data_IF_838036896896
#
_entry.id   IF_838036896896
#
_cell.length_a   1.000
_cell.length_b   1.000
_cell.length_c   1.000
_cell.angle_alpha   90.00
_cell.angle_beta   90.00
_cell.angle_gamma   90.00
#
_symmetry.space_group_name_H-M   'P 1'
#
loop_
_entity.id
_entity.type
_entity.pdbx_description
1 polymer ?
#
# COMPACT_ATOMS: atom_id res chain seq x y z
N UNK A 1 -4.58 -25.18 21.37
CA UNK A 1 -2.88 -24.22 22.19
C UNK A 1 -3.25 -22.75 21.85
N UNK A 2 -4.84 -22.65 22.17
CA UNK A 2 -4.95 -20.65 22.47
C UNK A 2 -4.33 -20.35 24.09
N UNK A 3 -3.88 -19.04 24.04
CA UNK A 3 -3.66 -18.76 25.13
C UNK A 3 -2.13 -18.60 25.61
N UNK A 4 -1.20 -19.20 25.10
CA UNK A 4 0.45 -19.28 25.47
C UNK A 4 1.07 -18.03 24.17
N UNK A 5 1.63 -17.55 24.71
CA UNK A 5 2.19 -16.18 24.00
C UNK A 5 2.90 -17.03 22.63
N UNK A 6 3.72 -18.05 22.55
CA UNK A 6 4.65 -18.31 21.60
C UNK A 6 3.81 -19.60 20.41
N UNK A 7 2.10 -19.86 20.83
CA UNK A 7 1.82 -20.66 20.25
C UNK A 7 1.49 -20.08 18.32
N UNK A 8 1.18 -18.93 18.04
CA UNK A 8 1.19 -18.08 16.68
C UNK A 8 2.28 -19.20 15.81
N UNK A 9 3.29 -18.74 16.69
CA UNK A 9 4.91 -18.80 16.16
C UNK A 9 4.97 -20.20 16.15
N UNK A 10 4.44 -21.09 16.72
CA UNK A 10 4.61 -22.62 16.81
C UNK A 10 3.71 -23.14 15.63
N UNK A 11 2.59 -22.77 15.88
CA UNK A 11 1.26 -22.99 14.54
C UNK A 11 2.20 -22.24 13.21
N UNK A 12 2.62 -21.24 12.91
CA UNK A 12 3.18 -20.91 11.70
C UNK A 12 4.38 -21.70 11.21
N UNK A 13 5.11 -22.20 11.94
CA UNK A 13 6.67 -22.82 12.10
C UNK A 13 6.10 -24.27 11.74
N UNK A 14 4.62 -24.70 12.14
CA UNK A 14 4.15 -26.06 11.87
C UNK A 14 3.03 -26.06 10.17
N UNK A 15 2.56 -25.36 10.40
CA UNK A 15 1.65 -24.50 8.81
C UNK A 15 3.11 -24.62 7.70
N UNK A 16 3.66 -23.81 7.90
CA UNK A 16 4.70 -24.18 7.07
C UNK A 16 5.65 -25.14 6.36
N UNK A 17 6.20 -26.00 7.81
CA UNK A 17 6.51 -27.63 6.93
C UNK A 17 5.49 -28.52 6.88
N UNK A 18 4.39 -28.53 6.92
CA UNK A 18 3.02 -29.34 6.29
C UNK A 18 2.80 -28.91 4.90
N UNK A 19 2.77 -27.25 4.49
CA UNK A 19 2.35 -26.64 3.18
C UNK A 19 3.47 -27.25 2.60
N UNK A 20 5.00 -27.11 3.22
CA UNK A 20 6.12 -27.48 2.19
C UNK A 20 5.84 -28.62 1.89
N UNK A 21 5.32 -29.76 2.69
CA UNK A 21 5.67 -31.05 2.20
C UNK A 21 4.52 -31.64 1.41
N UNK A 22 2.77 -30.76 1.46
CA UNK A 22 2.40 -31.05 0.51
C UNK A 22 2.75 -30.06 -1.07
N UNK A 23 3.84 -29.38 -1.54
CA UNK A 23 4.19 -28.67 -2.09
C UNK A 23 4.32 -27.82 -2.33
N UNK A 24 3.66 -26.94 -1.84
CA UNK A 24 3.28 -25.63 -1.93
C UNK A 24 4.68 -24.86 -0.78
N UNK A 25 5.54 -23.84 -1.85
CA UNK A 25 6.50 -22.82 -1.90
C UNK A 25 6.09 -21.68 -1.07
N UNK A 26 7.24 -20.95 0.29
CA UNK A 26 6.70 -19.81 0.87
C UNK A 26 7.58 -18.99 0.13
N UNK A 27 6.90 -17.96 -0.66
CA UNK A 27 7.68 -16.81 -1.72
C UNK A 27 7.56 -15.74 -1.12
N UNK A 28 7.17 -15.62 -0.34
CA UNK A 28 7.25 -14.17 0.42
C UNK A 28 7.04 -14.40 2.38
N UNK A 29 6.70 -13.91 2.91
CA UNK A 29 5.91 -13.94 4.16
C UNK A 29 4.74 -13.91 3.98
N UNK A 30 3.65 -15.23 4.32
CA UNK A 30 2.46 -16.17 4.27
C UNK A 30 2.33 -16.21 2.96
N UNK A 31 2.85 -15.81 1.84
CA UNK A 31 2.32 -16.15 0.78
C UNK A 31 3.10 -17.32 0.20
N UNK A 32 2.38 -18.32 -0.43
CA UNK A 32 3.04 -20.12 -0.92
C UNK A 32 2.01 -19.76 -2.35
N UNK A 33 3.08 -20.68 -3.25
CA UNK A 33 2.92 -20.65 -4.59
C UNK A 33 3.20 -22.33 -4.50
N UNK A 34 2.06 -23.42 -5.46
CA UNK A 34 2.12 -24.46 -5.98
C UNK A 34 2.75 -24.40 -7.38
N UNK A 35 3.98 -25.47 -7.64
CA UNK A 35 4.31 -25.22 -9.07
C UNK A 35 4.02 -26.29 -9.78
N UNK A 36 3.71 -26.51 -11.14
CA UNK A 36 3.65 -27.49 -11.72
C UNK A 36 3.90 -27.36 -13.18
N UNK A 37 4.38 -28.15 -13.46
CA UNK A 37 4.73 -28.11 -15.21
C UNK A 37 5.56 -26.37 -15.77
N UNK A 38 6.57 -26.45 -14.46
CA UNK A 38 7.69 -25.18 -15.14
C UNK A 38 6.77 -23.48 -14.95
N UNK A 39 4.91 -23.58 -14.22
CA UNK A 39 4.22 -22.63 -14.25
C UNK A 39 3.89 -22.57 -12.55
N UNK A 40 3.53 -21.46 -11.81
CA UNK A 40 2.59 -21.05 -10.98
C UNK A 40 1.29 -21.84 -11.51
N UNK A 41 0.96 -22.94 -10.64
CA UNK A 41 -0.67 -23.57 -11.06
C UNK A 41 -1.70 -22.48 -9.64
N UNK A 42 -1.29 -22.73 -8.36
CA UNK A 42 -1.67 -21.68 -7.28
C UNK A 42 -1.26 -21.17 -6.35
N UNK A 43 -1.90 -20.24 -5.86
CA UNK A 43 -1.03 -19.61 -4.72
C UNK A 43 -2.06 -19.26 -3.41
N UNK A 44 -1.53 -19.63 -2.46
CA UNK A 44 -2.24 -19.49 -1.29
C UNK A 44 -1.51 -18.07 -0.28
N UNK A 45 -2.91 -17.45 0.20
CA UNK A 45 -2.14 -16.29 1.10
C UNK A 45 -3.02 -16.35 2.80
N UNK A 46 -2.02 -16.62 3.33
CA UNK A 46 -2.05 -16.67 5.00
C UNK A 46 -2.32 -15.87 6.19
N UNK A 47 -2.82 -15.99 6.75
CA UNK A 47 -3.14 -14.80 7.60
C UNK A 47 -3.80 -15.89 8.68
N UNK A 48 -2.96 -15.80 9.61
CA UNK A 48 -3.12 -16.80 11.19
C UNK A 48 -4.22 -18.21 10.50
N UNK A 49 -4.89 -18.39 10.88
CA UNK A 49 -6.08 -19.61 10.60
C UNK A 49 -6.98 -19.39 9.30
N UNK A 50 -7.06 -18.04 8.55
CA UNK A 50 -7.39 -18.17 7.39
C UNK A 50 -6.78 -18.25 6.15
N UNK A 51 -6.87 -18.81 4.86
CA UNK A 51 -6.33 -18.95 3.87
C UNK A 51 -7.09 -18.83 2.95
N UNK A 52 -6.48 -17.80 1.93
CA UNK A 52 -7.48 -17.39 0.63
C UNK A 52 -6.42 -17.82 -0.96
N UNK A 53 -7.39 -18.97 -1.21
CA UNK A 53 -6.97 -19.68 -2.38
C UNK A 53 -6.91 -19.40 -3.86
N UNK A 54 -6.18 -19.34 -4.50
CA UNK A 54 -6.67 -18.90 -5.95
C UNK A 54 -6.05 -20.38 -7.36
N UNK A 55 -6.65 -21.23 -7.20
CA UNK A 55 -6.29 -22.12 -8.26
C UNK A 55 -7.32 -22.13 -9.17
N UNK A 56 -7.63 -22.86 -10.51
CA UNK A 56 -7.75 -23.34 -11.58
C UNK A 56 -9.30 -24.57 -10.62
N UNK A 57 -8.47 -25.58 -9.86
CA UNK A 57 -8.71 -26.44 -9.09
C UNK A 57 -8.85 -26.47 -7.56
N UNK A 58 -9.27 -25.52 -7.19
CA UNK A 58 -9.00 -25.33 -5.92
C UNK A 58 -9.08 -27.03 -4.93
N UNK A 59 -10.09 -27.67 -4.95
CA UNK A 59 -10.54 -29.11 -4.72
C UNK A 59 -9.04 -29.91 -4.36
N UNK A 60 -8.97 -29.85 -5.84
CA UNK A 60 -7.63 -30.98 -5.74
C UNK A 60 -6.38 -29.95 -5.36
N UNK A 61 -5.92 -29.06 -5.46
CA UNK A 61 -4.95 -28.62 -4.98
C UNK A 61 -4.46 -28.45 -3.77
N UNK A 62 -5.54 -27.92 -2.78
CA UNK A 62 -5.76 -28.28 -1.08
C UNK A 62 -5.99 -29.46 -0.44
N UNK A 63 -6.40 -30.57 -1.37
CA UNK A 63 -6.99 -31.87 -0.53
C UNK A 63 -5.36 -32.52 0.10
N UNK A 64 -4.07 -32.43 -0.19
CA UNK A 64 -2.77 -33.06 0.18
C UNK A 64 -2.80 -32.28 1.63
N UNK A 65 -3.13 -30.95 1.48
CA UNK A 65 -3.00 -29.74 2.84
C UNK A 65 -4.24 -30.27 3.44
N UNK A 66 -5.44 -29.90 3.10
CA UNK A 66 -6.60 -30.32 3.65
C UNK A 66 -6.83 -31.73 4.92
N UNK A 67 -6.07 -32.60 4.14
CA UNK A 67 -6.19 -33.78 4.88
C UNK A 67 -5.20 -34.11 5.77
N UNK A 68 -3.85 -33.55 5.62
CA UNK A 68 -2.87 -33.28 6.77
C UNK A 68 -3.09 -32.18 7.85
N UNK A 69 -3.81 -31.31 7.47
CA UNK A 69 -4.61 -30.42 8.72
C UNK A 69 -5.82 -30.30 9.32
N UNK A 70 -6.54 -31.80 9.18
CA UNK A 70 -7.82 -31.88 9.17
C UNK A 70 -8.89 -30.19 9.12
N UNK A 71 -8.74 -30.21 8.08
CA UNK A 71 -9.63 -29.24 7.45
C UNK A 71 -10.88 -29.36 6.78
N UNK A 72 -12.34 -28.42 7.24
CA UNK A 72 -13.40 -28.27 6.33
C UNK A 72 -13.22 -28.22 4.84
N UNK A 73 -14.19 -28.42 4.05
CA UNK A 73 -14.38 -28.70 2.41
C UNK A 73 -14.25 -27.28 2.40
N UNK A 74 -13.16 -26.39 1.49
CA UNK A 74 -13.37 -24.89 1.20
C UNK A 74 -14.70 -24.77 0.29
N UNK A 75 -14.59 -22.80 0.98
CA UNK A 75 -15.88 -22.20 0.65
C UNK A 75 -15.23 -21.83 -0.95
N UNK A 76 -16.06 -22.32 -2.10
CA UNK A 76 -15.58 -21.79 -3.48
C UNK A 76 -16.22 -20.40 -3.50
N UNK A 77 -15.33 -19.43 -3.92
CA UNK A 77 -15.92 -18.27 -4.30
C UNK A 77 -16.07 -18.05 -5.62
N UNK A 78 -17.46 -18.08 -6.04
CA UNK A 78 -17.85 -17.86 -7.59
C UNK A 78 -17.66 -16.63 -7.78
N UNK A 79 -18.16 -16.40 -9.03
CA UNK A 79 -17.92 -15.11 -10.29
C UNK A 79 -19.07 -14.36 -9.49
N UNK A 80 -19.47 -13.20 -9.25
CA UNK A 80 -20.24 -12.51 -8.60
C UNK A 80 -20.19 -12.51 -7.65
N UNK A 81 -19.40 -12.93 -6.74
CA UNK A 81 -19.15 -13.54 -5.33
C UNK A 81 -18.97 -12.52 -4.46
N UNK A 82 -19.14 -12.16 -3.49
CA UNK A 82 -19.07 -11.25 -2.24
C UNK A 82 -18.15 -12.63 -1.14
N UNK A 83 -16.92 -11.60 -0.27
CA UNK A 83 -16.25 -12.64 0.78
C UNK A 83 -15.84 -12.02 1.25
N UNK A 84 -15.60 -12.32 3.03
CA UNK A 84 -14.79 -11.23 3.87
C UNK A 84 -13.68 -12.22 4.06
N UNK A 85 -12.82 -11.37 4.33
CA UNK A 85 -10.96 -11.65 4.15
C UNK A 85 -10.41 -10.84 5.39
N UNK A 86 -9.91 -11.17 5.96
CA UNK A 86 -9.07 -10.22 7.22
C UNK A 86 -9.58 -9.00 7.27
N UNK A 87 -11.28 -8.57 7.36
CA UNK A 87 -11.68 -7.46 7.94
C UNK A 87 -11.78 -6.40 6.58
N UNK A 88 -11.57 -7.23 5.09
CA UNK A 88 -12.08 -6.26 3.86
C UNK A 88 -13.23 -7.34 3.24
N UNK A 89 -13.89 -6.82 2.54
CA UNK A 89 -14.80 -7.31 1.07
C UNK A 89 -13.98 -7.28 0.22
N UNK A 90 -14.16 -8.39 -0.44
CA UNK A 90 -13.42 -9.09 -1.99
C UNK A 90 -14.40 -9.36 -2.40
N UNK A 91 -14.88 -9.04 -3.94
CA UNK A 91 -15.88 -9.31 -4.30
C UNK A 91 -15.11 -9.66 -6.04
N UNK A 92 -15.58 -10.92 -6.55
CA UNK A 92 -15.35 -11.38 -7.68
C UNK A 92 -15.76 -10.91 -8.73
N UNK A 93 -15.66 -10.50 -10.00
CA UNK A 93 -16.50 -10.25 -11.05
C UNK A 93 -15.57 -11.17 -12.51
N UNK A 94 -16.09 -11.45 -13.62
CA UNK A 94 -15.38 -12.10 -14.36
C UNK A 94 -14.33 -11.81 -14.84
N UNK A 95 -13.56 -10.54 -14.83
CA UNK A 95 -12.13 -10.09 -15.51
C UNK A 95 -11.28 -9.90 -13.74
N UNK A 96 -11.80 -9.29 -12.74
CA UNK A 96 -11.60 -8.33 -12.15
C UNK A 96 -12.02 -8.77 -10.45
N UNK A 97 -10.77 -8.67 -9.28
CA UNK A 97 -11.49 -8.87 -8.21
C UNK A 97 -11.36 -7.15 -8.02
N UNK A 98 -12.43 -6.57 -6.43
CA UNK A 98 -12.31 -5.62 -5.90
C UNK A 98 -12.50 -5.29 -4.38
N UNK A 99 -11.51 -5.03 -4.09
CA UNK A 99 -11.01 -4.85 -2.25
C UNK A 99 -11.72 -3.57 -1.70
N UNK A 100 -12.82 -3.89 -0.95
CA UNK A 100 -13.79 -2.59 0.02
C UNK A 100 -13.58 -2.71 1.14
N UNK A 101 -13.33 -1.62 2.43
CA UNK A 101 -14.10 -1.71 3.61
C UNK A 101 -15.25 -1.16 3.41
N UNK A 102 -15.74 -0.85 2.48
CA UNK A 102 -17.38 -0.25 2.76
C UNK A 102 -18.17 -0.65 3.73
N UNK A 103 -18.89 -2.25 3.54
CA UNK A 103 -19.47 -2.38 5.15
C UNK A 103 -18.77 -1.93 6.57
N UNK A 104 -17.41 -2.20 6.67
CA UNK A 104 -16.82 -1.69 7.66
C UNK A 104 -17.14 -0.04 8.45
N UNK A 105 -17.00 0.45 7.02
CA UNK A 105 -17.25 1.70 7.10
C UNK A 105 -18.44 2.48 7.24
N UNK A 106 -19.76 1.59 7.03
CA UNK A 106 -20.86 1.86 7.18
C UNK A 106 -21.48 1.53 8.79
N UNK A 107 -20.52 0.28 9.27
CA UNK A 107 -20.92 0.30 10.94
C UNK A 107 -20.78 1.16 11.71
N UNK A 108 -20.02 2.24 11.13
CA UNK A 108 -19.22 3.12 12.40
C UNK A 108 -20.34 4.22 12.62
N UNK A 109 -20.71 4.35 13.66
CA UNK A 109 -21.61 5.02 14.11
C UNK A 109 -21.10 7.21 14.52
N UNK A 110 -20.85 7.40 13.21
CA UNK A 110 -20.56 9.05 12.71
C UNK A 110 -21.29 9.17 12.12
N UNK A 111 -22.19 10.98 12.57
CA UNK A 111 -22.99 11.40 11.83
C UNK A 111 -22.72 12.58 10.88
N UNK A 112 -22.34 13.02 9.66
CA UNK A 112 -21.98 14.65 9.81
C UNK A 112 -22.77 15.74 9.94
N UNK A 113 -24.14 15.79 10.22
CA UNK A 113 -24.98 16.22 11.41
C UNK A 113 -24.38 16.53 12.81
N UNK A 114 -23.86 15.50 13.07
CA UNK A 114 -22.97 15.81 14.48
C UNK A 114 -21.76 16.72 14.74
N UNK A 115 -21.15 16.84 13.57
CA UNK A 115 -20.37 17.75 13.75
C UNK A 115 -20.59 19.29 13.57
N UNK A 116 -19.70 19.68 13.87
CA UNK A 116 -19.49 21.52 14.24
C UNK A 116 -19.45 22.14 12.61
N UNK A 117 -18.18 21.10 11.92
CA UNK A 117 -18.45 21.37 10.56
C UNK A 117 -19.14 20.11 9.62
N UNK A 118 -19.30 20.45 8.47
CA UNK A 118 -20.09 19.86 7.37
C UNK A 118 -19.17 19.86 5.91
N UNK A 119 -17.96 20.29 6.14
CA UNK A 119 -16.77 19.81 4.86
C UNK A 119 -15.23 20.21 5.28
N UNK A 120 -14.13 19.09 4.78
CA UNK A 120 -13.35 19.39 5.14
C UNK A 120 -12.74 20.24 4.32
N UNK A 121 -11.62 21.01 5.14
CA UNK A 121 -10.99 22.80 4.27
C UNK A 121 -9.72 22.25 4.31
N UNK A 122 -8.73 22.69 3.42
CA UNK A 122 -7.07 23.08 3.93
C UNK A 122 -6.63 23.50 4.91
N UNK A 123 -7.40 24.84 5.84
CA UNK A 123 -7.45 25.19 6.71
C UNK A 123 -7.44 24.59 8.19
N UNK A 124 -8.61 23.74 7.80
CA UNK A 124 -9.16 22.62 9.27
C UNK A 124 -7.98 21.65 8.93
N UNK A 125 -7.05 20.89 7.92
CA UNK A 125 -6.42 19.94 8.06
C UNK A 125 -5.20 20.62 8.40
N UNK A 126 -4.58 21.57 7.96
CA UNK A 126 -3.02 22.45 8.05
C UNK A 126 -3.25 23.38 9.40
N UNK A 127 -3.17 22.99 10.28
CA UNK A 127 -3.31 24.35 11.91
C UNK A 127 -2.40 25.09 11.17
N UNK A 128 -2.94 26.58 12.02
CA UNK A 128 -2.18 27.48 12.33
C UNK A 128 -0.98 27.12 14.08
N UNK A 129 -0.10 27.90 14.33
CA UNK A 129 0.91 27.40 15.40
C UNK A 129 0.00 27.43 16.59
N UNK A 130 -1.65 28.41 16.60
CA UNK A 130 -2.10 28.60 18.04
C UNK A 130 -3.39 27.85 18.15
N UNK A 131 -3.21 26.25 17.78
CA UNK A 131 -4.53 25.57 18.31
C UNK A 131 -4.07 25.24 19.82
N UNK A 132 -5.21 25.58 20.71
CA UNK A 132 -4.91 24.70 22.23
C UNK A 132 -5.02 23.35 22.38
N UNK A 133 -3.86 22.57 22.75
CA UNK A 133 -4.22 20.94 22.94
C UNK A 133 -5.15 21.36 23.44
N UNK A 134 -6.15 19.84 23.67
CA UNK A 134 -7.48 18.96 24.84
C UNK A 134 -6.37 17.95 25.31
N UNK A 135 -6.50 17.64 26.13
CA UNK A 135 -5.51 16.37 26.46
C UNK A 135 -7.24 15.04 26.48
N UNK A 136 -8.31 16.11 26.53
CA UNK A 136 -9.47 15.07 27.23
C UNK A 136 -9.80 13.99 25.86
N UNK A 137 -9.12 15.00 24.26
CA UNK A 137 -9.80 14.49 22.95
C UNK A 137 -8.59 13.28 22.79
N UNK A 138 -7.24 13.21 23.79
CA UNK A 138 -6.14 12.20 23.09
C UNK A 138 -6.51 10.37 22.57
N UNK A 139 -7.52 9.89 23.76
CA UNK A 139 -8.28 8.75 23.76
C UNK A 139 -9.09 8.44 22.34
N UNK A 140 -10.09 9.74 22.38
CA UNK A 140 -11.02 9.75 21.32
C UNK A 140 -10.31 9.71 20.10
N UNK A 141 -9.25 10.50 19.92
CA UNK A 141 -8.60 10.82 18.51
C UNK A 141 -8.18 9.65 18.12
N UNK A 142 -7.22 8.86 18.81
CA UNK A 142 -6.56 8.05 18.82
C UNK A 142 -7.23 6.85 18.34
N UNK A 143 -8.30 6.21 18.37
CA UNK A 143 -9.42 5.88 18.16
C UNK A 143 -9.90 5.56 16.72
N UNK A 144 -10.31 7.49 16.00
CA UNK A 144 -10.47 7.74 14.99
C UNK A 144 -9.17 7.60 14.19
N UNK A 145 -8.06 7.55 14.44
CA UNK A 145 -6.89 7.66 13.77
C UNK A 145 -6.98 6.40 13.21
N UNK A 146 -6.56 5.10 14.63
CA UNK A 146 -6.61 3.69 14.24
C UNK A 146 -7.78 3.48 12.89
N UNK A 147 -9.04 3.73 12.91
CA UNK A 147 -9.32 3.47 12.11
C UNK A 147 -9.41 4.49 10.92
N UNK A 148 -8.93 5.12 10.60
CA UNK A 148 -8.62 5.74 9.72
C UNK A 148 -7.09 4.91 8.68
N UNK A 149 -6.50 5.10 9.99
CA UNK A 149 -5.17 3.69 9.36
C UNK A 149 -5.03 2.28 9.03
N UNK A 150 -6.69 2.19 9.68
CA UNK A 150 -6.71 0.87 8.72
C UNK A 150 -7.55 0.88 7.83
N UNK A 151 -8.08 2.20 7.27
CA UNK A 151 -9.16 2.65 6.48
C UNK A 151 -8.07 3.02 4.81
N UNK A 152 -6.85 3.52 5.60
CA UNK A 152 -6.24 4.02 4.38
C UNK A 152 -5.42 2.58 3.76
N UNK A 153 -5.74 1.48 4.42
CA UNK A 153 -5.04 0.09 3.34
C UNK A 153 -5.87 -0.16 2.29
N UNK A 154 -7.30 0.45 2.02
CA UNK A 154 -8.23 0.53 0.39
C UNK A 154 -8.36 1.79 -0.27
N UNK A 155 -8.12 2.70 0.71
CA UNK A 155 -8.12 4.19 -0.01
C UNK A 155 -7.10 4.86 -0.35
N UNK A 156 -6.40 5.23 -0.85
CA UNK A 156 -4.73 5.98 -1.40
C UNK A 156 -4.91 7.43 -1.05
N UNK A 157 -5.78 7.62 -2.03
CA UNK A 157 -5.85 9.20 -1.75
C UNK A 157 -6.73 9.73 -0.54
N UNK A 158 -6.55 9.27 0.93
CA UNK A 158 -6.54 8.89 2.48
C UNK A 158 -5.61 9.42 2.78
N UNK A 159 -4.29 9.07 2.36
CA UNK A 159 -2.68 8.68 2.90
C UNK A 159 -2.10 9.99 3.52
N UNK A 160 -2.38 10.93 2.39
CA UNK A 160 -1.86 12.35 2.69
C UNK A 160 -2.46 12.79 4.10
N UNK A 161 -3.63 12.44 3.72
CA UNK A 161 -4.80 12.89 4.99
C UNK A 161 -3.81 12.45 6.44
N UNK A 162 -4.09 10.99 6.21
CA UNK A 162 -4.28 10.33 7.34
C UNK A 162 -2.69 10.64 7.73
N UNK A 163 -1.69 10.85 7.67
CA UNK A 163 -0.35 11.45 7.17
C UNK A 163 -0.70 12.34 7.90
N UNK A 164 -1.22 13.71 7.33
CA UNK A 164 -1.01 14.71 8.36
C UNK A 164 -1.92 15.28 9.64
N UNK A 165 -3.07 14.13 9.69
CA UNK A 165 -3.33 14.28 11.02
C UNK A 165 -3.35 13.60 11.90
N UNK A 166 -2.19 12.11 11.46
CA UNK A 166 -1.85 12.17 12.49
C UNK A 166 -0.88 12.11 13.68
N UNK A 167 -0.22 13.61 12.90
CA UNK A 167 0.64 14.44 14.14
C UNK A 167 -0.03 14.72 15.50
N UNK A 168 -1.62 14.80 15.29
CA UNK A 168 -2.24 15.87 16.35
C UNK A 168 -2.52 14.38 17.32
N UNK A 169 -1.97 12.89 17.07
CA UNK A 169 -1.97 11.54 17.79
C UNK A 169 -1.55 12.12 19.48
N UNK A 170 -0.81 13.02 20.04
CA UNK A 170 -0.46 13.00 21.37
C UNK A 170 -0.91 14.57 22.00
N UNK A 171 -1.45 15.38 21.00
CA UNK A 171 -1.40 16.84 20.85
C UNK A 171 -3.17 17.39 20.20
N UNK A 172 -4.06 16.59 20.43
CA UNK A 172 -5.16 17.27 19.69
C UNK A 172 -5.91 18.35 20.14
N UNK A 173 -6.72 18.75 19.23
CA UNK A 173 -7.47 19.71 19.50
C UNK A 173 -8.53 19.69 18.45
N UNK A 174 -9.87 20.31 19.40
CA UNK A 174 -11.56 20.05 18.87
C UNK A 174 -11.51 19.89 17.35
N UNK A 175 -11.03 20.77 16.60
CA UNK A 175 -10.72 21.05 15.22
C UNK A 175 -10.30 20.18 14.80
N UNK A 176 -9.01 19.27 14.70
CA UNK A 176 -8.49 18.54 14.19
C UNK A 176 -8.90 17.00 14.58
N UNK A 177 -9.83 17.05 16.13
CA UNK A 177 -10.60 15.90 15.66
C UNK A 177 -12.03 15.98 14.52
N UNK A 178 -12.21 16.90 14.78
CA UNK A 178 -13.86 16.95 13.41
C UNK A 178 -13.07 17.54 12.17
N UNK A 179 -11.66 17.44 11.77
CA UNK A 179 -11.25 17.13 10.26
C UNK A 179 -10.49 15.30 10.74
N UNK A 180 -10.84 14.78 11.06
CA UNK A 180 -9.96 13.52 11.73
C UNK A 180 -11.90 12.68 10.77
N UNK A 181 -12.95 12.82 11.71
CA UNK A 181 -14.09 12.89 11.58
C UNK A 181 -14.83 12.78 10.17
N UNK A 182 -14.90 13.90 9.71
CA UNK A 182 -14.75 14.58 8.72
C UNK A 182 -14.00 13.56 7.38
N UNK A 183 -12.86 13.12 7.49
CA UNK A 183 -12.32 12.47 6.75
C UNK A 183 -12.55 10.93 6.76
N UNK A 184 -13.05 10.58 7.78
CA UNK A 184 -13.99 9.45 7.88
C UNK A 184 -14.94 8.77 6.51
N UNK A 185 -16.28 10.17 7.47
CA UNK A 185 -16.95 10.35 6.33
C UNK A 185 -16.68 10.50 5.23
N UNK A 186 -16.16 11.37 4.71
CA UNK A 186 -15.52 11.16 2.83
C UNK A 186 -15.61 10.61 2.77
N UNK A 187 -14.66 9.13 3.08
CA UNK A 187 -14.09 7.68 2.52
C UNK A 187 -15.13 7.32 2.45
N UNK A 188 -16.24 6.95 3.49
CA UNK A 188 -17.16 6.38 3.19
C UNK A 188 -18.35 6.87 2.24
N UNK A 189 -18.29 7.99 2.18
CA UNK A 189 -19.43 8.63 1.17
C UNK A 189 -19.35 8.49 -0.70
N UNK A 190 -17.39 8.25 -0.63
CA UNK A 190 -17.07 8.14 -1.50
C UNK A 190 -16.95 7.09 -2.12
N UNK A 191 -17.16 5.77 -0.88
CA UNK A 191 -17.10 4.20 -1.30
C UNK A 191 -16.29 3.51 -2.20
N UNK A 192 -15.16 4.23 -2.53
CA UNK A 192 -14.15 3.48 -3.21
C UNK A 192 -13.59 2.02 -3.24
N UNK A 193 -13.18 1.40 -4.17
CA UNK A 193 -12.54 0.09 -4.01
C UNK A 193 -11.76 -0.10 -4.84
N UNK A 194 -10.58 -0.72 -4.09
CA UNK A 194 -9.11 -1.20 -5.04
C UNK A 194 -10.10 -2.43 -6.44
N UNK A 195 -9.38 -1.99 -7.09
CA UNK A 195 -9.81 -2.75 -8.46
C UNK A 195 -8.67 -3.71 -9.26
N UNK A 196 -8.63 -4.84 -9.52
CA UNK A 196 -7.37 -5.73 -9.86
C UNK A 196 -7.72 -6.62 -10.79
N UNK A 197 -7.23 -6.30 -12.16
CA UNK A 197 -7.31 -7.32 -13.47
C UNK A 197 -6.34 -7.94 -13.87
N UNK A 198 -6.46 -9.03 -14.00
CA UNK A 198 -5.78 -9.80 -14.67
C UNK A 198 -4.10 -9.27 -15.44
N UNK A 199 -3.42 -9.76 -15.48
CA UNK A 199 -2.09 -9.18 -15.68
C UNK A 199 -1.34 -10.73 -16.55
N UNK A 200 -1.00 -10.66 -17.87
CA UNK A 200 -0.31 -11.70 -18.38
C UNK A 200 1.09 -11.49 -18.50
N UNK A 201 1.46 -10.35 -18.33
CA UNK A 201 3.06 -10.44 -18.63
C UNK A 201 3.56 -8.86 -17.35
N UNK A 202 3.72 -9.11 -16.53
CA UNK A 202 3.93 -7.83 -15.47
C UNK A 202 5.21 -6.80 -15.66
N UNK A 203 4.71 -5.56 -15.21
CA UNK A 203 6.15 -4.94 -15.23
C UNK A 203 5.35 -4.23 -13.69
N UNK A 204 6.43 -3.84 -12.78
CA UNK A 204 6.01 -2.93 -12.10
C UNK A 204 6.28 -1.32 -12.21
N UNK A 205 5.49 -0.30 -12.29
CA UNK A 205 5.56 1.05 -12.36
C UNK A 205 5.26 1.78 -11.18
N UNK A 206 5.95 2.64 -10.77
CA UNK A 206 6.13 3.46 -9.70
C UNK A 206 6.46 4.92 -9.99
N UNK A 207 5.12 5.27 -9.70
CA UNK A 207 4.98 6.89 -9.77
C UNK A 207 5.43 7.22 -8.06
N UNK A 208 6.74 8.41 -8.16
CA UNK A 208 7.06 9.38 -7.30
C UNK A 208 6.99 11.00 -7.15
N UNK A 209 6.63 11.55 -6.52
CA UNK A 209 6.10 12.72 -5.97
C UNK A 209 6.51 13.41 -4.88
N UNK A 210 6.73 14.46 -4.62
CA UNK A 210 7.24 15.22 -3.15
C UNK A 210 6.53 16.93 -3.76
N UNK A 211 5.85 17.28 -2.19
CA UNK A 211 5.91 18.06 -1.98
C UNK A 211 6.92 18.98 -1.10
N UNK A 212 7.17 20.25 -1.73
CA UNK A 212 8.56 20.58 -0.30
C UNK A 212 7.72 22.13 -0.01
N UNK A 213 7.56 22.49 1.45
CA UNK A 213 7.00 23.86 1.68
C UNK A 213 8.91 24.61 2.31
N UNK A 214 8.79 25.63 1.14
CA UNK A 214 9.89 26.92 1.76
C UNK A 214 9.66 27.50 3.35
N UNK A 215 8.20 28.06 3.32
CA UNK A 215 8.19 28.54 4.80
C UNK A 215 8.87 27.57 5.99
N UNK A 216 8.65 26.32 6.04
CA UNK A 216 8.90 25.32 7.13
C UNK A 216 10.18 24.95 6.67
N UNK A 217 10.89 24.76 5.45
CA UNK A 217 11.55 23.99 5.10
C UNK A 217 11.69 22.95 5.18
N UNK A 218 10.56 21.95 4.93
CA UNK A 218 9.76 20.76 5.20
C UNK A 218 9.47 20.29 3.75
N UNK A 219 9.92 18.96 3.57
CA UNK A 219 9.38 18.03 2.56
C UNK A 219 8.43 17.11 2.74
N UNK A 220 7.48 16.77 2.22
CA UNK A 220 6.84 15.64 2.19
C UNK A 220 6.73 14.53 0.80
N UNK A 221 7.18 13.36 1.11
CA UNK A 221 7.17 12.37 -0.17
C UNK A 221 6.36 11.55 -0.43
N UNK A 222 6.03 10.85 -1.36
CA UNK A 222 4.90 9.87 -1.53
C UNK A 222 5.65 9.31 -2.90
N UNK A 223 4.52 8.25 -3.01
CA UNK A 223 4.75 7.20 -4.12
C UNK A 223 3.25 6.54 -4.29
N UNK A 224 2.93 5.93 -5.89
CA UNK A 224 2.14 4.70 -5.52
C UNK A 224 2.62 3.73 -6.44
N UNK A 225 2.47 2.47 -6.88
CA UNK A 225 3.52 1.59 -7.39
C UNK A 225 1.87 0.65 -8.19
N UNK A 226 2.22 0.62 -9.47
CA UNK A 226 0.92 -0.01 -10.17
C UNK A 226 1.35 -2.04 -10.38
N UNK A 227 1.08 -2.65 -10.95
CA UNK A 227 0.92 -3.89 -11.43
C UNK A 227 0.85 -4.08 -12.64
N UNK A 228 1.14 -3.68 -13.86
CA UNK A 228 0.38 -3.16 -14.48
C UNK A 228 1.14 -4.26 -15.75
N UNK A 229 0.56 -4.57 -17.43
CA UNK A 229 0.83 -5.51 -18.17
C UNK A 229 2.30 -4.39 -18.67
N UNK A 230 2.87 -5.36 -19.26
CA UNK A 230 3.97 -4.40 -19.92
C UNK A 230 3.35 -3.61 -21.99
N UNK A 231 2.57 -4.63 -22.06
CA UNK A 231 2.04 -3.65 -23.21
C UNK A 231 1.33 -2.31 -23.20
N UNK A 232 1.16 -1.82 -21.54
CA UNK A 232 0.53 -0.80 -20.90
C UNK A 232 1.53 0.05 -21.08
N UNK A 233 1.42 1.46 -21.95
CA UNK A 233 2.08 2.42 -21.93
C UNK A 233 1.86 3.32 -21.01
N UNK A 234 2.35 4.71 -20.14
CA UNK A 234 1.69 5.53 -19.44
C UNK A 234 0.57 6.36 -20.00
N UNK A 235 0.40 6.37 -21.30
CA UNK A 235 -1.00 7.48 -21.89
C UNK A 235 -2.16 6.36 -22.20
N UNK A 236 -2.23 5.28 -22.10
CA UNK A 236 -3.28 4.00 -21.58
C UNK A 236 -3.18 3.39 -20.67
N UNK A 237 -1.99 3.55 -20.08
CA UNK A 237 -2.19 2.46 -18.34
C UNK A 237 -3.32 2.81 -17.93
N UNK A 238 -4.10 1.51 -16.85
CA UNK A 238 -4.97 1.68 -16.27
C UNK A 238 -4.50 2.25 -14.77
N UNK A 239 -5.34 2.61 -13.98
CA UNK A 239 -4.90 3.15 -12.99
C UNK A 239 -5.46 2.13 -11.85
N UNK A 240 -6.16 1.06 -12.30
CA UNK A 240 -6.50 0.01 -11.91
C UNK A 240 -5.07 -0.79 -11.07
N UNK A 241 -5.27 -1.62 -10.55
CA UNK A 241 -4.06 -2.75 -9.94
C UNK A 241 -2.63 -2.36 -9.29
N UNK A 242 -3.44 -0.79 -8.33
CA UNK A 242 -2.31 -0.33 -7.65
C UNK A 242 -2.30 -1.40 -6.31
N UNK A 243 -0.76 -1.74 -6.13
CA UNK A 243 -1.07 -2.71 -4.99
C UNK A 243 -0.08 -1.92 -3.97
N UNK A 244 0.63 -0.89 -3.94
CA UNK A 244 1.63 -0.14 -2.44
C UNK A 244 1.40 1.12 -2.78
N UNK A 245 0.74 2.03 -1.49
CA UNK A 245 1.03 3.34 -1.81
C UNK A 245 1.55 3.94 -0.25
N UNK A 246 2.27 5.59 -0.59
CA UNK A 246 2.63 6.01 0.90
C UNK A 246 2.87 7.12 0.61
N UNK A 247 2.43 7.95 1.52
CA UNK A 247 2.98 9.47 1.81
C UNK A 247 3.26 9.85 3.43
N UNK A 248 4.82 10.59 3.12
CA UNK A 248 4.82 10.89 4.52
C UNK A 248 5.66 11.95 4.13
N UNK A 249 5.88 12.83 5.97
CA UNK A 249 6.72 13.61 5.75
C UNK A 249 8.27 13.07 6.16
N UNK A 250 9.11 13.87 5.29
CA UNK A 250 10.18 13.58 5.60
C UNK A 250 11.14 14.23 6.98
N UNK A 251 11.42 13.23 7.47
CA UNK A 251 11.94 13.47 9.21
C UNK A 251 13.55 13.96 9.14
N UNK A 252 13.83 14.89 8.51
CA UNK A 252 14.83 16.37 8.08
C UNK A 252 14.65 17.30 7.16
N UNK A 253 15.09 18.54 7.86
CA UNK A 253 15.04 19.49 6.97
C UNK A 253 15.86 19.63 5.65
N UNK A 254 14.92 20.14 4.37
CA UNK A 254 15.69 20.25 3.32
C UNK A 254 16.01 21.43 2.18
N UNK A 255 16.72 21.58 1.45
CA UNK A 255 16.79 23.23 1.12
C UNK A 255 16.17 23.47 0.01
N UNK A 256 16.13 22.46 -0.45
CA UNK A 256 15.72 22.66 -2.08
C UNK A 256 14.25 21.35 -2.52
N UNK A 257 13.57 21.90 -3.04
CA UNK A 257 12.43 20.55 -3.87
C UNK A 257 13.28 19.25 -4.61
N UNK A 258 13.75 19.58 -5.08
CA UNK A 258 14.90 18.74 -5.77
C UNK A 258 15.20 17.70 -4.70
N UNK A 259 15.78 18.06 -3.52
CA UNK A 259 16.39 16.85 -2.40
C UNK A 259 15.05 16.31 -2.01
N UNK A 260 13.57 16.72 -1.76
CA UNK A 260 12.48 16.13 -1.00
C UNK A 260 12.17 15.19 -2.13
N UNK A 261 11.94 15.30 -4.00
CA UNK A 261 12.10 14.54 -4.68
C UNK A 261 12.81 12.89 -4.43
N UNK A 262 14.00 13.48 -4.45
CA UNK A 262 14.99 12.55 -4.39
C UNK A 262 14.81 11.63 -3.10
N UNK A 263 14.36 12.11 -1.85
CA UNK A 263 13.79 11.51 -0.81
C UNK A 263 12.77 10.22 -1.35
N UNK A 264 11.61 11.44 -1.85
CA UNK A 264 10.35 10.66 -2.96
C UNK A 264 11.12 9.27 -3.52
N UNK A 265 11.83 9.55 -4.12
CA UNK A 265 12.03 8.59 -5.08
C UNK A 265 13.19 7.24 -4.51
N UNK A 266 13.69 7.51 -2.95
CA UNK A 266 14.53 6.60 -2.54
C UNK A 266 13.54 5.77 -1.58
N UNK A 267 12.34 6.56 -1.26
CA UNK A 267 11.64 5.47 -0.28
C UNK A 267 11.18 4.39 -1.06
N UNK A 268 10.44 5.06 -2.20
CA UNK A 268 9.52 4.50 -3.39
C UNK A 268 10.40 3.16 -3.88
N UNK A 269 11.94 3.06 -4.52
CA UNK A 269 13.16 2.29 -4.67
C UNK A 269 12.81 1.43 -3.85
N UNK A 270 13.07 1.25 -2.40
CA UNK A 270 13.47 1.06 -1.35
C UNK A 270 12.19 -0.14 -1.19
N UNK A 271 10.95 0.39 -1.60
CA UNK A 271 10.16 -0.70 -1.48
C UNK A 271 9.82 -1.49 -2.54
N UNK A 272 10.36 -0.92 -3.55
CA UNK A 272 10.24 -1.89 -4.95
C UNK A 272 11.03 -3.35 -5.25
N UNK A 273 11.49 -3.74 -3.81
CA UNK A 273 12.26 -4.70 -3.97
C UNK A 273 11.73 -6.08 -3.83
N UNK A 274 10.46 -5.30 -2.64
CA UNK A 274 9.81 -6.66 -2.02
C UNK A 274 8.86 -7.17 -3.06
N UNK A 275 7.95 -5.80 -3.89
CA UNK A 275 6.72 -6.24 -4.64
C UNK A 275 7.51 -7.13 -6.36
N UNK A 276 8.99 -6.75 -6.90
CA UNK A 276 9.55 -7.19 -7.45
C UNK A 276 9.38 -8.57 -7.29
N UNK A 277 10.03 -9.29 -5.90
CA UNK A 277 10.43 -10.50 -5.58
C UNK A 277 9.09 -11.05 -5.93
N UNK A 278 8.27 -10.62 -4.86
CA UNK A 278 6.71 -11.59 -5.13
C UNK A 278 6.18 -11.43 -6.50
N UNK A 279 6.01 -10.67 -7.55
CA UNK A 279 5.32 -11.11 -9.10
C UNK A 279 6.32 -11.60 -9.89
N UNK A 280 7.84 -11.49 -9.69
CA UNK A 280 8.74 -12.60 -10.13
C UNK A 280 8.37 -14.15 -9.56
N UNK A 281 7.79 -14.06 -8.47
CA UNK A 281 7.83 -15.57 -7.73
C UNK A 281 6.66 -15.70 -8.35
N UNK A 282 5.25 -15.17 -8.39
CA UNK A 282 4.15 -15.28 -8.95
C UNK A 282 4.31 -15.72 -10.65
N UNK A 283 4.73 -14.85 -11.59
CA UNK A 283 4.63 -14.85 -13.07
C UNK A 283 6.10 -15.91 -13.55
N UNK A 284 7.14 -16.25 -12.30
CA UNK A 284 8.45 -17.13 -12.89
C UNK A 284 9.06 -16.30 -13.99
N UNK A 285 8.76 -14.86 -13.90
CA UNK A 285 9.94 -14.32 -14.77
C UNK A 285 10.31 -13.11 -14.53
N UNK A 286 11.30 -12.65 -15.15
CA UNK A 286 11.89 -11.24 -14.74
C UNK A 286 10.77 -10.29 -14.47
N UNK A 287 10.74 -9.15 -13.53
CA UNK A 287 9.90 -8.49 -13.66
C UNK A 287 10.62 -6.81 -13.73
N UNK A 288 10.23 -6.18 -14.94
CA UNK A 288 10.77 -5.00 -15.07
C UNK A 288 9.92 -3.75 -14.48
N UNK A 289 11.18 -3.01 -14.05
CA UNK A 289 10.86 -1.99 -13.22
C UNK A 289 10.40 -0.40 -14.34
N UNK A 290 9.82 0.06 -14.05
CA UNK A 290 9.92 1.52 -14.47
C UNK A 290 9.25 2.44 -13.21
N UNK A 291 9.68 3.56 -13.06
CA UNK A 291 10.12 4.59 -12.40
C UNK A 291 9.56 6.04 -12.75
N UNK A 292 8.47 6.69 -12.61
CA UNK A 292 7.53 7.62 -13.34
C UNK A 292 8.21 8.98 -12.39
N UNK A 293 8.70 9.79 -12.81
CA UNK A 293 8.63 11.47 -11.49
C UNK A 293 8.48 12.20 -12.99
N UNK A 294 7.68 13.67 -12.38
CA UNK A 294 7.86 15.01 -12.93
C UNK A 294 9.18 16.02 -12.84
N UNK A 295 9.36 15.48 -12.29
CA UNK A 295 10.98 16.66 -11.73
C UNK A 295 12.04 15.94 -12.69
N UNK A 296 12.52 17.44 -13.72
CA UNK A 296 13.08 17.34 -14.41
C UNK A 296 14.73 17.66 -13.86
N UNK A 297 14.38 18.44 -12.67
CA UNK A 297 15.97 18.45 -11.82
C UNK A 297 16.35 17.23 -11.40
N UNK A 298 15.30 15.97 -10.49
CA UNK A 298 15.87 15.22 -10.03
C UNK A 298 16.34 14.24 -11.23
N UNK A 299 16.07 14.12 -12.30
CA UNK A 299 16.57 13.78 -13.69
C UNK A 299 17.67 13.79 -14.38
N UNK A 300 17.78 14.91 -14.12
CA UNK A 300 19.60 15.93 -14.38
C UNK A 300 20.41 15.76 -13.28
N UNK A 301 20.37 15.36 -11.83
CA UNK A 301 20.98 14.40 -10.50
C UNK A 301 20.69 13.58 -10.79
N UNK A 302 20.34 12.34 -11.07
CA UNK A 302 20.30 10.91 -11.66
C UNK A 302 21.36 10.87 -13.08
N UNK A 303 21.76 11.65 -13.91
CA UNK A 303 22.02 11.86 -14.80
C UNK A 303 23.48 12.35 -14.21
N UNK A 304 23.97 13.11 -14.08
CA UNK A 304 25.48 14.13 -13.31
C UNK A 304 25.73 13.12 -12.41
N UNK A 305 25.14 12.58 -11.60
CA UNK A 305 25.74 12.27 -10.14
C UNK A 305 25.75 12.80 -9.36
N UNK A 306 25.50 14.04 -9.44
CA UNK A 306 25.78 15.15 -8.52
C UNK A 306 24.36 16.25 -8.48
N UNK A 307 24.35 16.35 -6.73
CA UNK A 307 23.27 17.32 -6.59
C UNK A 307 24.05 18.64 -5.82
N UNK A 308 23.71 19.60 -7.10
CA UNK A 308 24.26 20.50 -7.61
C UNK A 308 24.13 21.66 -6.35
N UNK A 309 22.89 22.14 -5.96
CA UNK A 309 22.11 22.78 -4.76
C UNK A 309 21.87 22.23 -3.67
N UNK A 310 22.07 20.87 -3.56
CA UNK A 310 22.46 20.45 -1.54
C UNK A 310 23.68 19.15 -2.18
N UNK A 311 24.86 19.33 -1.92
CA UNK A 311 25.97 18.78 -2.21
C UNK A 311 25.81 17.60 -1.03
N UNK A 312 25.14 17.60 0.31
CA UNK A 312 25.08 16.89 1.29
C UNK A 312 24.23 15.83 1.11
N UNK A 313 23.74 15.75 -0.15
CA UNK A 313 22.56 14.85 -0.66
C UNK A 313 23.09 13.84 -1.50
N UNK A 314 24.82 14.20 -1.98
CA UNK A 314 25.05 13.12 -2.94
C UNK A 314 24.98 11.92 -2.25
N UNK A 315 25.64 11.30 -1.11
CA UNK A 315 25.58 9.84 -0.05
C UNK A 315 23.82 9.37 -0.91
N UNK A 316 23.28 10.17 -0.47
CA UNK A 316 21.42 9.79 -0.76
C UNK A 316 21.29 9.03 -2.23
N UNK A 317 22.09 10.49 -3.23
CA UNK A 317 21.89 10.56 -4.62
C UNK A 317 22.63 9.11 -5.26
N UNK A 318 24.10 9.03 -4.17
CA UNK A 318 24.47 7.79 -4.72
C UNK A 318 24.21 6.26 -4.63
N UNK A 319 23.54 6.37 -3.87
CA UNK A 319 22.91 5.23 -3.06
C UNK A 319 21.24 4.82 -3.86
N UNK A 320 20.29 6.18 -4.36
CA UNK A 320 19.16 5.57 -5.41
C UNK A 320 19.81 5.33 -6.67
N UNK A 321 20.65 5.80 -7.30
CA UNK A 321 21.79 5.46 -8.26
C UNK A 321 21.81 4.22 -8.67
N UNK A 322 22.69 3.62 -7.39
CA UNK A 322 22.86 2.30 -7.11
C UNK A 322 21.65 1.34 -7.12
N UNK A 323 20.47 1.65 -6.11
CA UNK A 323 19.56 0.80 -5.72
C UNK A 323 18.87 0.30 -7.44
N UNK A 324 18.57 1.78 -8.21
CA UNK A 324 17.74 1.71 -9.29
C UNK A 324 18.97 1.01 -10.22
N UNK A 325 20.19 0.92 -10.38
CA UNK A 325 20.99 -0.49 -10.91
C UNK A 325 20.78 -1.92 -10.33
N UNK A 326 20.19 -1.83 -9.17
CA UNK A 326 20.33 -3.50 -8.86
C UNK A 326 19.12 -3.43 -9.08
N UNK A 327 17.57 -2.89 -9.12
CA UNK A 327 16.60 -3.11 -9.32
C UNK A 327 16.59 -3.33 -11.16
N UNK A 328 17.40 -3.18 -11.79
CA UNK A 328 17.27 -2.68 -13.32
C UNK A 328 16.50 -2.06 -13.67
N UNK A 329 16.11 -0.48 -12.66
CA UNK A 329 14.81 -0.01 -13.24
C UNK A 329 14.77 1.11 -13.70
N UNK A 330 14.35 1.31 -14.79
CA UNK A 330 14.31 2.73 -15.90
C UNK A 330 13.50 3.52 -15.45
N UNK A 331 14.34 4.64 -14.93
CA UNK A 331 14.03 6.10 -14.70
C UNK A 331 12.91 6.99 -15.68
N UNK A 332 12.04 7.33 -15.95
CA UNK A 332 11.13 7.90 -16.99
C UNK A 332 10.71 9.09 -16.42
N UNK A 333 10.90 10.67 -17.52
CA UNK A 333 10.29 11.65 -17.02
C UNK A 333 8.64 11.83 -17.65
N UNK A 334 7.77 12.02 -16.38
CA UNK A 334 6.32 12.74 -17.33
C UNK A 334 6.29 13.74 -17.39
N UNK A 335 5.03 14.32 -18.05
CA UNK A 335 4.79 15.82 -18.34
C UNK A 335 3.86 15.81 -17.53
N UNK A 336 3.55 16.64 -16.32
CA UNK A 336 2.49 16.88 -15.63
C UNK A 336 1.76 17.92 -15.77
N UNK A 337 0.24 17.82 -16.83
CA UNK A 337 -0.64 18.71 -17.04
C UNK A 337 -0.73 19.75 -15.64
N UNK A 338 -0.33 21.14 -15.48
CA UNK A 338 -0.53 21.77 -14.28
C UNK A 338 -1.96 22.52 -14.47
#
# INVERSE_FOLDING_TARGET
>A
MYGLKDAPRLYGQHFKRIAGECGWEEVTESVFVKKEAGSVKAVMAVHVDDLLVFSDDPVRDLEPLRKRLEMDEPEIFECGGKMGYTGMEVRRTEESFALSQKAYLESIPVQKEDLPRKSLSPELIKSSAEEETDESLVSVIQKVMGVLGWVCRTTADLTYLFSELSHYNSRPSGSKLVAALLTLICVREKGDCLQFSGVDDPKLVLFVDAAYSLSRCEGRGGFEAHLVDKKESITNMRFSNLVAWKSKRIKRKLIFSTSTELCALVDGVKQSFQWKRLAKALWMKPLEVEVYTDSAPLMEQLESGQSRREPRMDGLLAYARQELRALKAKVLWIQTDR
#
